data_IF_892762828463
#
_entry.id   IF_892762828463
#
_cell.length_a   1.000
_cell.length_b   1.000
_cell.length_c   1.000
_cell.angle_alpha   90.00
_cell.angle_beta   90.00
_cell.angle_gamma   90.00
#
_symmetry.space_group_name_H-M   'P 1'
#
loop_
_entity.id
_entity.type
_entity.pdbx_description
1 polymer ?
#
# COMPACT_ATOMS: atom_id res chain seq x y z
N UNK A 1 4.29 20.28 -0.85
CA UNK A 1 4.62 19.54 -2.39
C UNK A 1 4.51 17.56 -2.40
N UNK A 2 5.54 17.46 -1.83
CA UNK A 2 5.16 15.35 -1.97
C UNK A 2 4.33 15.24 -1.13
N UNK A 3 3.71 15.84 -0.45
CA UNK A 3 2.22 15.02 0.40
C UNK A 3 0.84 15.12 -0.25
N UNK A 4 1.19 16.68 -1.23
CA UNK A 4 -0.51 16.38 -2.62
C UNK A 4 -0.01 15.59 -3.50
N UNK A 5 0.98 15.42 -3.97
CA UNK A 5 1.75 14.85 -5.08
C UNK A 5 1.11 12.97 -4.46
N UNK A 6 1.29 12.62 -3.69
CA UNK A 6 1.18 11.55 -3.09
C UNK A 6 -0.65 11.24 -2.32
N UNK A 7 -1.14 12.86 -2.49
CA UNK A 7 -2.26 12.79 -2.04
C UNK A 7 -3.49 12.33 -3.34
N UNK A 8 -2.66 13.03 -4.30
CA UNK A 8 -3.61 12.69 -5.53
C UNK A 8 -3.19 11.31 -6.55
N UNK A 9 -2.42 10.47 -5.91
CA UNK A 9 -1.82 9.41 -6.36
C UNK A 9 -2.94 8.64 -5.82
N UNK A 10 -2.96 8.59 -4.48
CA UNK A 10 -4.22 7.93 -3.47
C UNK A 10 -5.40 8.40 -3.71
N UNK A 11 -6.04 9.60 -4.04
CA UNK A 11 -7.12 9.80 -4.96
C UNK A 11 -7.55 8.62 -6.22
N UNK A 12 -6.37 8.86 -6.86
CA UNK A 12 -6.56 8.63 -8.35
C UNK A 12 -6.57 7.05 -8.46
N UNK A 13 -6.19 5.80 -7.48
CA UNK A 13 -6.08 4.93 -7.16
C UNK A 13 -7.25 4.82 -6.93
N UNK A 14 -8.08 5.17 -5.47
CA UNK A 14 -9.08 4.98 -5.14
C UNK A 14 -9.88 4.70 -5.85
N UNK A 15 -10.22 6.36 -6.21
CA UNK A 15 -11.45 6.08 -7.55
C UNK A 15 -11.30 5.42 -8.57
N UNK A 16 -10.07 4.43 -9.23
CA UNK A 16 -9.99 3.56 -9.86
C UNK A 16 -10.42 2.19 -9.06
N UNK A 17 -10.39 2.04 -8.07
CA UNK A 17 -11.09 0.99 -7.46
C UNK A 17 -12.49 1.12 -6.85
N UNK A 18 -12.91 2.16 -7.09
CA UNK A 18 -14.31 2.61 -6.60
C UNK A 18 -14.71 2.26 -8.43
N UNK A 19 -14.56 2.43 -9.05
CA UNK A 19 -15.41 2.27 -10.49
C UNK A 19 -15.14 0.56 -11.03
N UNK A 20 -14.04 -0.12 -10.63
CA UNK A 20 -13.86 -1.27 -11.43
C UNK A 20 -13.53 -2.24 -9.87
N UNK A 21 -14.04 -2.75 -9.10
CA UNK A 21 -13.64 -3.39 -7.79
C UNK A 21 -13.51 -4.68 -8.70
N UNK A 22 -14.22 -5.21 -9.56
CA UNK A 22 -14.67 -6.63 -10.50
C UNK A 22 -12.95 -6.71 -10.88
N UNK A 23 -12.46 -5.89 -11.87
CA UNK A 23 -11.20 -6.06 -12.28
C UNK A 23 -10.02 -6.22 -11.33
N UNK A 24 -10.12 -5.62 -10.56
CA UNK A 24 -9.27 -5.87 -9.07
C UNK A 24 -9.50 -7.10 -8.71
N UNK A 25 -10.66 -7.40 -8.26
CA UNK A 25 -10.81 -8.74 -7.43
C UNK A 25 -10.03 -10.01 -8.76
N UNK A 26 -10.82 -9.84 -9.99
CA UNK A 26 -9.99 -10.83 -10.66
C UNK A 26 -8.87 -10.60 -11.29
N UNK A 27 -7.79 -9.76 -10.87
CA UNK A 27 -6.28 -9.64 -10.87
C UNK A 27 -6.11 -9.97 -9.87
N UNK A 28 -6.38 -9.98 -8.65
CA UNK A 28 -5.99 -10.55 -7.57
C UNK A 28 -5.77 -12.30 -7.71
N UNK A 29 -7.17 -12.43 -7.89
CA UNK A 29 -7.21 -14.16 -8.67
C UNK A 29 -6.55 -14.85 -9.91
N UNK A 30 -5.71 -13.75 -10.59
CA UNK A 30 -4.73 -14.54 -11.09
C UNK A 30 -3.58 -14.45 -10.65
N UNK A 31 -2.78 -15.91 -10.48
CA UNK A 31 -1.15 -15.90 -10.42
C UNK A 31 -0.58 -14.55 -10.72
N UNK A 32 0.28 -14.06 -8.94
CA UNK A 32 0.79 -12.72 -9.84
C UNK A 32 2.40 -13.69 -10.18
N UNK A 33 2.63 -12.73 -11.08
CA UNK A 33 4.19 -13.33 -12.05
C UNK A 33 4.96 -12.95 -10.89
N UNK A 34 6.17 -13.90 -11.09
CA UNK A 34 7.56 -13.36 -10.33
C UNK A 34 7.69 -12.39 -10.88
N UNK A 35 7.55 -11.42 -11.79
CA UNK A 35 7.96 -9.85 -12.58
C UNK A 35 7.01 -9.06 -11.72
N UNK A 36 5.77 -8.95 -11.66
CA UNK A 36 5.01 -8.05 -10.61
C UNK A 36 5.66 -8.46 -9.52
N UNK A 37 5.60 -9.60 -8.97
CA UNK A 37 5.99 -10.05 -7.52
C UNK A 37 7.30 -9.07 -7.46
N UNK A 38 7.93 -8.69 -7.67
CA UNK A 38 9.81 -8.02 -8.38
C UNK A 38 8.91 -6.39 -8.13
N UNK A 39 8.38 -5.99 -8.87
CA UNK A 39 8.12 -4.53 -9.26
C UNK A 39 7.01 -4.07 -7.69
N UNK A 40 6.27 -5.10 -7.41
CA UNK A 40 5.30 -4.29 -6.00
C UNK A 40 6.28 -4.64 -4.80
N UNK A 41 7.55 -5.42 -5.03
CA UNK A 41 8.49 -5.39 -3.62
C UNK A 41 9.09 -4.19 -3.70
N UNK A 42 10.17 -3.89 -5.12
CA UNK A 42 10.50 -2.49 -5.57
C UNK A 42 9.81 -0.71 -5.16
N UNK A 43 8.29 -1.33 -5.34
CA UNK A 43 7.19 0.06 -4.71
C UNK A 43 7.01 0.26 -3.34
N UNK A 44 6.81 -1.18 -3.18
CA UNK A 44 7.02 -1.02 -1.24
C UNK A 44 8.61 -0.69 -0.54
N UNK A 45 9.70 -0.72 -1.05
CA UNK A 45 10.77 -0.47 -0.35
C UNK A 45 10.83 1.02 -0.55
N UNK A 46 10.96 1.51 -1.64
CA UNK A 46 10.54 3.13 -2.69
C UNK A 46 9.41 3.94 -1.69
N UNK A 47 8.66 2.99 -1.10
CA UNK A 47 7.31 3.67 -0.30
C UNK A 47 7.80 3.52 1.08
N UNK A 48 8.24 2.84 1.38
CA UNK A 48 8.81 2.63 2.80
C UNK A 48 10.07 3.57 2.73
N UNK A 49 11.09 3.58 2.52
CA UNK A 49 11.88 4.59 2.19
C UNK A 49 11.64 6.18 2.02
N UNK A 50 10.79 6.33 1.47
CA UNK A 50 9.80 7.68 1.24
C UNK A 50 9.61 8.34 2.82
N UNK A 51 8.95 7.18 3.16
CA UNK A 51 8.14 7.34 4.62
C UNK A 51 9.05 8.02 5.44
N UNK A 52 10.45 7.07 5.40
CA UNK A 52 11.40 7.68 6.45
C UNK A 52 11.77 8.95 6.61
N UNK A 53 11.92 9.25 5.06
CA UNK A 53 12.21 10.65 4.84
C UNK A 53 11.18 12.13 5.14
N UNK A 54 10.07 11.65 5.13
CA UNK A 54 9.05 11.96 5.71
C UNK A 54 9.13 11.91 7.33
N UNK A 55 9.10 10.82 7.88
CA UNK A 55 9.02 10.90 9.86
C UNK A 55 10.50 11.32 10.16
N UNK A 56 11.83 11.39 9.69
CA UNK A 56 13.22 12.28 9.68
C UNK A 56 12.97 13.72 10.17
N UNK A 57 11.98 14.12 9.67
CA UNK A 57 11.80 15.86 9.32
C UNK A 57 10.63 15.87 10.64
N UNK A 58 9.89 14.80 11.44
CA UNK A 58 8.87 15.15 12.72
C UNK A 58 9.75 15.73 13.82
N UNK A 59 10.10 16.99 14.43
CA UNK A 59 10.75 17.17 15.75
C UNK A 59 10.40 15.79 16.85
N UNK A 60 11.04 15.10 17.55
CA UNK A 60 10.69 14.15 18.17
C UNK A 60 10.90 12.55 18.76
N UNK A 61 11.68 12.42 19.07
CA UNK A 61 12.45 11.26 19.32
C UNK A 61 11.93 9.64 19.28
N UNK A 62 10.33 9.80 19.93
CA UNK A 62 9.55 8.92 20.07
C UNK A 62 8.93 8.18 18.40
N UNK A 63 8.91 9.96 17.69
CA UNK A 63 8.30 9.51 16.08
C UNK A 63 9.66 9.13 15.28
N UNK A 64 10.59 9.27 15.41
CA UNK A 64 11.87 8.56 15.28
C UNK A 64 12.15 7.08 15.36
N UNK A 65 11.60 7.05 16.67
CA UNK A 65 11.96 5.12 17.26
C UNK A 65 10.76 4.62 16.33
N UNK A 66 9.53 4.89 16.93
CA UNK A 66 8.42 4.51 15.71
C UNK A 66 8.96 4.67 14.13
N UNK A 67 9.38 5.21 13.10
CA UNK A 67 9.78 5.36 12.22
C UNK A 67 10.76 3.84 11.76
N UNK A 68 11.66 3.96 12.89
CA UNK A 68 12.88 2.61 12.35
C UNK A 68 11.96 1.60 13.33
N UNK A 69 11.11 1.34 14.04
CA UNK A 69 10.62 -0.24 14.28
C UNK A 69 9.82 -0.34 12.99
N UNK A 70 9.02 0.35 12.38
CA UNK A 70 7.84 0.51 11.02
C UNK A 70 9.10 -0.22 10.32
N UNK A 71 9.89 0.61 10.18
CA UNK A 71 11.02 0.03 8.92
C UNK A 71 11.49 -1.20 8.96
N UNK A 72 11.89 -1.62 10.26
CA UNK A 72 12.53 -3.43 10.76
C UNK A 72 11.38 -4.24 10.02
N UNK A 73 10.04 -3.59 10.69
CA UNK A 73 9.09 -4.96 10.38
C UNK A 73 8.57 -4.80 9.14
N UNK A 74 8.60 -3.72 8.20
CA UNK A 74 8.42 -3.53 6.57
C UNK A 74 9.31 -4.59 5.83
N UNK A 75 10.62 -4.17 6.36
CA UNK A 75 11.53 -5.24 5.55
C UNK A 75 11.39 -6.79 6.22
N UNK A 76 11.43 -7.14 7.23
CA UNK A 76 10.86 -8.45 7.90
C UNK A 76 9.99 -8.63 7.12
N UNK A 77 8.84 -8.20 7.14
CA UNK A 77 7.60 -8.58 6.04
C UNK A 77 7.95 -8.82 4.78
N UNK A 78 8.49 -7.82 4.33
CA UNK A 78 8.74 -8.49 2.64
C UNK A 78 9.60 -9.02 2.18
N UNK A 79 10.63 -9.48 3.46
CA UNK A 79 11.25 -10.54 3.57
C UNK A 79 10.68 -11.98 3.94
N UNK A 80 9.70 -12.45 4.38
CA UNK A 80 8.52 -12.96 4.89
C UNK A 80 7.63 -13.51 3.79
N UNK A 81 7.26 -12.64 2.75
CA UNK A 81 6.38 -12.98 2.16
C UNK A 81 7.31 -13.47 0.90
N UNK A 82 7.08 -15.50 0.98
CA UNK A 82 7.28 -15.74 0.27
C UNK A 82 6.33 -15.96 -1.05
N UNK A 83 6.98 -16.85 -1.96
CA UNK A 83 5.80 -16.85 -2.73
C UNK A 83 4.40 -17.52 -3.04
N UNK A 84 4.71 -18.23 -1.93
CA UNK A 84 3.84 -19.18 -1.43
C UNK A 84 2.44 -18.29 -0.50
N UNK A 85 3.13 -17.59 0.29
CA UNK A 85 2.83 -16.70 1.14
C UNK A 85 2.29 -15.19 0.03
N UNK A 86 2.69 -14.76 -0.83
CA UNK A 86 1.64 -13.68 -1.80
C UNK A 86 0.80 -14.32 -2.36
N UNK A 87 0.91 -15.54 -2.54
CA UNK A 87 -0.41 -16.42 -3.65
C UNK A 87 -1.42 -16.96 -2.34
N UNK A 88 -1.29 -16.90 -1.50
CA UNK A 88 -2.49 -17.31 -0.12
C UNK A 88 -3.17 -15.69 -0.14
N UNK A 89 -1.90 -14.57 0.05
CA UNK A 89 -2.83 -13.64 0.36
C UNK A 89 -3.47 -13.02 -0.30
N UNK A 90 -2.99 -12.91 -1.92
CA UNK A 90 -3.78 -12.87 -3.09
C UNK A 90 -5.13 -14.02 -3.12
N UNK A 91 -5.31 -14.92 -3.18
CA UNK A 91 -5.79 -15.87 -3.22
C UNK A 91 -7.26 -15.11 -2.08
N UNK A 92 -6.48 -14.95 -0.93
CA UNK A 92 -7.78 -14.42 0.14
C UNK A 92 -8.03 -13.09 -0.14
N UNK A 93 -7.47 -12.07 -0.51
CA UNK A 93 -8.50 -11.09 -0.92
C UNK A 93 -9.16 -11.30 -2.54
N UNK A 94 -8.95 -11.93 -3.25
CA UNK A 94 -10.01 -12.63 -4.19
C UNK A 94 -10.94 -13.46 -3.90
N UNK A 95 -11.07 -14.02 -2.79
CA UNK A 95 -12.16 -14.70 -2.29
C UNK A 95 -13.31 -13.19 -1.56
N UNK A 96 -12.62 -12.06 -0.84
CA UNK A 96 -13.62 -11.13 -0.30
C UNK A 96 -14.35 -10.89 -1.73
N UNK A 97 -15.82 -10.35 -0.64
CA UNK A 97 -16.72 -9.60 -1.53
C UNK A 97 -16.65 -8.32 -2.18
N UNK A 98 -17.40 -7.83 -2.75
CA UNK A 98 -16.76 -7.03 -3.79
C UNK A 98 -17.03 -5.18 -2.88
N UNK A 99 -17.86 -5.76 -1.71
CA UNK A 99 -18.28 -4.43 -0.50
C UNK A 99 -16.66 -4.23 0.17
N UNK A 100 -16.00 -5.51 0.47
CA UNK A 100 -14.59 -4.95 0.70
C UNK A 100 -13.72 -4.15 0.12
N UNK A 101 -13.37 -4.29 -1.07
CA UNK A 101 -12.71 -3.46 -1.68
C UNK A 101 -13.33 -1.65 -2.15
N UNK A 102 -14.36 -1.67 -1.91
CA UNK A 102 -15.28 -0.58 -2.44
C UNK A 102 -14.67 0.23 -0.59
N UNK A 103 -15.24 -0.63 0.11
CA UNK A 103 -14.37 0.07 1.86
C UNK A 103 -13.26 0.54 1.64
N UNK A 104 -12.50 -0.64 1.43
CA UNK A 104 -11.16 0.00 1.21
C UNK A 104 -10.60 1.23 0.00
N UNK A 105 -10.98 1.59 -1.10
CA UNK A 105 -11.17 2.08 -2.05
C UNK A 105 -11.86 3.94 -1.45
N UNK A 106 -12.79 3.19 -0.35
CA UNK A 106 -13.18 5.11 0.51
C UNK A 106 -12.18 5.29 1.02
N UNK A 107 -11.81 4.48 1.57
CA UNK A 107 -10.33 4.26 3.19
C UNK A 107 -8.93 5.28 2.26
N UNK A 108 -8.73 4.84 0.96
CA UNK A 108 -7.74 5.39 -0.05
C UNK A 108 -8.16 6.60 -0.36
N UNK A 109 -9.21 7.18 -0.54
CA UNK A 109 -9.80 8.31 -1.49
C UNK A 109 -9.52 9.13 0.31
N UNK A 110 -10.34 9.18 1.18
CA UNK A 110 -9.78 9.66 2.50
C UNK A 110 -8.56 9.75 2.75
N UNK A 111 -7.60 9.00 2.98
CA UNK A 111 -6.57 9.10 3.41
C UNK A 111 -5.70 10.18 2.16
N UNK A 112 -5.57 9.57 0.69
CA UNK A 112 -5.74 10.64 -0.03
C UNK A 112 -6.12 12.00 -0.30
N UNK A 113 -7.32 12.80 0.68
CA UNK A 113 -8.07 14.08 0.87
C UNK A 113 -7.15 14.41 1.87
N UNK A 114 -6.37 14.03 2.79
CA UNK A 114 -6.51 13.87 4.36
C UNK A 114 -5.00 14.21 4.14
N UNK A 115 -4.12 13.90 3.13
CA UNK A 115 -2.60 14.11 2.66
C UNK A 115 -2.88 15.19 1.62
N UNK A 116 -3.75 15.18 1.05
CA UNK A 116 -3.37 17.22 -0.03
C UNK A 116 -4.00 18.10 1.13
N UNK A 117 -4.60 17.67 2.68
CA UNK A 117 -4.63 18.77 3.11
C UNK A 117 -3.29 19.03 4.25
N UNK A 118 -2.43 18.53 4.51
CA UNK A 118 -1.42 18.54 4.93
C UNK A 118 0.00 18.72 4.02
#
# INVERSE_FOLDING_TARGET
MLSKILGAVWITLGTFWVIKPEKLKARFGRKMSKKVKRIVYGFVLLFSFLMIGSVMKVPGVLAKALGAVGMIIAIKAIMLITAKTSENISGWWADKPLIVFRIWAGCLIIMGIMLMMV
#
